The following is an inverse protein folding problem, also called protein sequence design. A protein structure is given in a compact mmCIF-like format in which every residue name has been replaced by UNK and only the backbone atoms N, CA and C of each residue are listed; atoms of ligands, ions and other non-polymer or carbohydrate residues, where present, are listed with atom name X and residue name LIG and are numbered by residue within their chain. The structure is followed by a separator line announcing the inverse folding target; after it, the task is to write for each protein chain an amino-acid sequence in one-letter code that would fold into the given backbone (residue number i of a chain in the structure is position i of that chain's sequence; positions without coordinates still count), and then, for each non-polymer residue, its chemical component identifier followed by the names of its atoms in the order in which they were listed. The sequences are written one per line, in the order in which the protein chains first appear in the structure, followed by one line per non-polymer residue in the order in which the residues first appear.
data_IF_136939131487
#
_entry.id   IF_136939131487
#
_cell.length_a   1.000
_cell.length_b   1.000
_cell.length_c   1.000
_cell.angle_alpha   90.00
_cell.angle_beta   90.00
_cell.angle_gamma   90.00
#
_symmetry.space_group_name_H-M   'P 1'
#
loop_
_entity.id
_entity.type
_entity.pdbx_description
1 polymer ?
#
# COMPACT_ATOMS: atom_id res chain seq x y z
N UNK A 1 37.98 -6.75 -83.05
CA UNK A 1 38.67 -7.26 -82.26
C UNK A 1 37.69 -6.85 -80.87
N UNK A 2 37.47 -7.96 -80.09
CA UNK A 2 36.14 -8.22 -78.78
C UNK A 2 36.43 -7.28 -77.86
N UNK A 3 35.31 -6.92 -77.14
CA UNK A 3 35.03 -6.77 -75.51
C UNK A 3 35.25 -7.81 -75.02
N UNK A 4 36.15 -7.82 -73.97
CA UNK A 4 35.84 -8.77 -73.02
C UNK A 4 35.76 -8.16 -71.78
N UNK A 5 33.78 -8.47 -71.90
CA UNK A 5 33.38 -7.99 -70.03
C UNK A 5 33.85 -8.82 -69.05
N UNK A 6 34.77 -8.41 -68.29
CA UNK A 6 35.16 -9.36 -67.19
C UNK A 6 33.88 -8.92 -65.57
N UNK A 7 32.64 -10.05 -65.93
CA UNK A 7 31.64 -9.99 -64.79
C UNK A 7 33.07 -10.56 -63.65
N UNK A 8 33.52 -9.58 -62.60
CA UNK A 8 33.07 -9.73 -61.28
C UNK A 8 32.72 -9.79 -60.79
N UNK A 9 32.49 -11.24 -59.79
CA UNK A 9 31.51 -10.95 -58.86
C UNK A 9 32.17 -11.46 -56.96
N UNK A 10 31.53 -10.65 -56.24
CA UNK A 10 33.04 -9.84 -54.71
C UNK A 10 31.55 -10.47 -54.03
N UNK A 11 31.70 -11.68 -53.66
CA UNK A 11 31.04 -12.21 -52.37
C UNK A 11 31.54 -11.50 -51.17
N UNK A 12 30.81 -10.73 -50.57
CA UNK A 12 30.68 -10.17 -49.06
C UNK A 12 29.95 -11.29 -48.19
N UNK A 13 30.76 -11.45 -47.51
CA UNK A 13 30.24 -12.81 -46.29
C UNK A 13 29.43 -11.71 -45.21
N UNK A 14 28.26 -11.54 -45.00
CA UNK A 14 28.06 -10.98 -43.49
C UNK A 14 27.02 -12.58 -42.97
N UNK A 15 27.71 -12.02 -41.55
CA UNK A 15 27.67 -12.81 -40.61
C UNK A 15 26.68 -12.06 -40.07
N UNK A 16 25.09 -13.28 -40.23
CA UNK A 16 24.22 -12.73 -39.52
C UNK A 16 23.88 -13.51 -38.23
N UNK A 17 24.27 -12.82 -36.67
CA UNK A 17 24.01 -14.18 -35.75
C UNK A 17 22.47 -14.17 -35.51
N UNK A 18 21.56 -15.49 -35.82
CA UNK A 18 20.59 -15.46 -35.51
C UNK A 18 20.49 -16.12 -34.16
N UNK A 19 19.81 -15.12 -33.04
CA UNK A 19 19.66 -15.23 -32.02
C UNK A 19 18.85 -16.60 -31.71
N UNK A 20 18.97 -17.96 -30.99
CA UNK A 20 17.94 -18.71 -31.04
C UNK A 20 16.25 -18.44 -30.55
N UNK A 21 15.52 -18.70 -30.80
CA UNK A 21 14.26 -17.78 -30.46
C UNK A 21 13.88 -18.42 -29.22
N UNK A 22 14.61 -19.34 -28.20
CA UNK A 22 14.64 -19.67 -26.90
C UNK A 22 15.52 -18.22 -26.04
N UNK A 23 16.28 -18.17 -26.54
CA UNK A 23 17.22 -17.24 -26.38
C UNK A 23 16.60 -15.85 -25.77
N UNK A 24 15.58 -15.34 -26.61
CA UNK A 24 14.95 -13.77 -27.30
C UNK A 24 14.42 -13.78 -26.19
N UNK A 25 13.47 -15.47 -25.97
CA UNK A 25 12.12 -15.83 -25.11
C UNK A 25 13.00 -15.24 -23.45
N UNK A 26 13.75 -15.90 -23.11
CA UNK A 26 14.43 -15.70 -22.48
C UNK A 26 15.03 -14.14 -21.87
N UNK A 27 15.94 -13.37 -22.63
CA UNK A 27 15.78 -12.22 -22.51
C UNK A 27 14.78 -11.37 -22.29
N UNK A 28 13.29 -11.60 -22.77
CA UNK A 28 12.47 -10.73 -22.52
C UNK A 28 12.16 -11.01 -21.41
N UNK A 29 11.70 -12.54 -20.56
CA UNK A 29 11.48 -12.09 -19.68
C UNK A 29 12.14 -11.97 -18.11
N UNK A 30 13.74 -11.84 -18.42
CA UNK A 30 14.64 -11.46 -17.41
C UNK A 30 14.51 -9.88 -17.28
N UNK A 31 13.49 -8.86 -18.48
CA UNK A 31 13.73 -8.04 -18.63
C UNK A 31 12.87 -7.26 -18.14
N UNK A 32 11.50 -7.80 -17.72
CA UNK A 32 9.84 -7.62 -17.77
C UNK A 32 10.54 -7.15 -16.11
N UNK A 33 9.66 -6.01 -15.57
CA UNK A 33 9.53 -5.55 -13.91
C UNK A 33 8.69 -6.75 -13.39
N UNK A 34 9.06 -6.86 -12.24
CA UNK A 34 8.36 -8.34 -11.38
C UNK A 34 7.08 -7.84 -11.40
N UNK A 35 6.14 -6.90 -11.57
CA UNK A 35 4.92 -6.67 -11.54
C UNK A 35 4.11 -7.47 -13.19
N UNK A 36 4.93 -6.74 -14.16
CA UNK A 36 4.38 -7.40 -15.08
C UNK A 36 5.09 -9.03 -15.47
N UNK A 37 5.89 -9.98 -15.02
CA UNK A 37 6.26 -10.95 -14.79
C UNK A 37 5.08 -11.35 -14.02
N UNK A 38 4.85 -11.55 -12.94
CA UNK A 38 3.55 -11.81 -12.22
C UNK A 38 2.58 -11.92 -13.07
N UNK A 39 2.02 -11.10 -13.63
CA UNK A 39 0.90 -10.94 -14.72
C UNK A 39 1.12 -11.86 -16.00
N UNK A 40 2.39 -11.46 -16.08
CA UNK A 40 2.77 -12.80 -17.14
C UNK A 40 2.48 -14.58 -16.89
N UNK A 41 3.42 -14.33 -15.66
CA UNK A 41 2.94 -15.91 -14.84
C UNK A 41 1.48 -16.36 -15.03
N UNK A 42 0.82 -15.25 -14.20
CA UNK A 42 -0.54 -15.69 -14.10
C UNK A 42 -1.30 -16.22 -15.80
N UNK A 43 -0.78 -15.18 -16.59
CA UNK A 43 -1.66 -15.57 -17.82
C UNK A 43 -0.88 -17.06 -18.05
N UNK A 44 0.18 -17.35 -18.60
CA UNK A 44 0.81 -18.52 -18.73
C UNK A 44 0.34 -19.76 -17.49
N UNK A 45 0.01 -19.47 -16.58
CA UNK A 45 -0.60 -20.38 -15.82
C UNK A 45 -2.33 -20.70 -16.41
N UNK A 46 -2.99 -19.78 -16.79
CA UNK A 46 -4.44 -19.83 -17.41
C UNK A 46 -3.97 -20.71 -18.72
N UNK A 47 -3.29 -20.79 -19.65
CA UNK A 47 -3.06 -21.50 -20.72
C UNK A 47 -2.75 -22.31 -20.53
N UNK A 48 -1.31 -22.24 -20.30
CA UNK A 48 -0.79 -23.72 -19.70
C UNK A 48 -1.36 -24.47 -19.00
N UNK A 49 -1.93 -26.14 -19.05
CA UNK A 49 -2.41 -26.96 -18.44
C UNK A 49 -0.89 -27.71 -17.76
N UNK A 50 -0.15 -27.55 -17.89
CA UNK A 50 1.44 -28.18 -17.39
C UNK A 50 1.93 -27.17 -16.48
N UNK A 51 1.35 -26.30 -16.14
CA UNK A 51 1.75 -24.78 -14.88
C UNK A 51 1.44 -25.23 -13.81
N UNK A 52 1.65 -25.70 -12.64
CA UNK A 52 0.77 -25.97 -11.50
C UNK A 52 1.47 -24.86 -10.28
N UNK A 53 0.40 -24.41 -9.87
CA UNK A 53 1.30 -23.51 -8.46
C UNK A 53 1.36 -24.18 -7.37
N UNK A 54 1.99 -23.89 -6.47
CA UNK A 54 2.12 -24.75 -5.56
C UNK A 54 1.61 -23.43 -4.54
N UNK A 55 0.62 -23.98 -3.77
CA UNK A 55 0.04 -23.24 -2.38
C UNK A 55 0.60 -23.63 -1.26
N UNK A 56 1.73 -23.04 -0.68
CA UNK A 56 2.58 -23.25 0.57
C UNK A 56 1.00 -23.22 1.68
N UNK A 57 0.23 -23.99 1.63
CA UNK A 57 -0.50 -24.13 3.31
C UNK A 57 0.02 -24.44 3.51
N UNK A 58 0.00 -23.59 5.03
CA UNK A 58 1.05 -24.06 6.39
C UNK A 58 0.26 -25.05 6.74
N UNK A 59 0.90 -26.21 6.65
CA UNK A 59 0.36 -27.30 7.26
C UNK A 59 -0.39 -27.33 8.68
N UNK A 60 -1.51 -27.35 9.30
CA UNK A 60 -1.57 -27.24 10.63
C UNK A 60 -1.38 -28.86 10.79
N UNK A 61 -0.78 -29.15 11.99
CA UNK A 61 -0.08 -30.66 12.33
C UNK A 61 -1.09 -31.40 12.23
N UNK A 62 -1.48 -32.11 11.40
CA UNK A 62 -1.72 -33.53 11.80
C UNK A 62 -1.17 -33.80 12.93
N UNK A 63 -1.73 -34.95 14.14
CA UNK A 63 -1.65 -35.70 14.85
C UNK A 63 -1.08 -36.87 14.44
N UNK A 64 0.66 -37.04 14.08
CA UNK A 64 1.10 -38.71 13.76
C UNK A 64 1.99 -38.98 14.60
N UNK A 65 1.25 -40.02 15.45
CA UNK A 65 1.78 -40.83 16.71
C UNK A 65 3.29 -41.02 16.77
N UNK A 66 3.83 -41.11 17.69
CA UNK A 66 5.37 -41.58 18.25
C UNK A 66 5.87 -42.82 16.74
N UNK A 67 6.94 -42.68 16.41
CA UNK A 67 7.68 -43.47 15.93
C UNK A 67 8.44 -42.71 14.72
N UNK A 68 10.04 -42.56 14.61
CA UNK A 68 10.66 -43.12 14.06
C UNK A 68 11.79 -41.62 14.29
N UNK A 69 12.89 -42.53 15.11
CA UNK A 69 14.35 -41.54 14.90
C UNK A 69 15.16 -41.98 14.12
N UNK A 70 15.45 -41.49 12.85
CA UNK A 70 16.09 -42.15 12.19
C UNK A 70 17.01 -40.73 12.10
N UNK A 71 18.27 -41.60 13.12
CA UNK A 71 19.69 -41.40 13.30
C UNK A 71 20.31 -40.82 11.95
N UNK A 72 20.70 -39.48 12.37
CA UNK A 72 21.55 -38.46 11.50
C UNK A 72 22.84 -39.43 11.57
N UNK A 73 23.75 -39.48 10.21
CA UNK A 73 24.68 -40.24 10.43
C UNK A 73 25.80 -39.55 9.72
N UNK A 74 26.18 -38.94 11.17
CA UNK A 74 26.98 -37.91 11.28
C UNK A 74 28.54 -38.74 11.02
N UNK A 75 28.78 -39.26 9.91
CA UNK A 75 30.28 -39.56 9.22
C UNK A 75 30.44 -38.50 7.71
N UNK A 76 31.86 -38.79 7.95
CA UNK A 76 32.21 -37.96 6.62
C UNK A 76 32.22 -39.09 5.43
N UNK A 77 31.47 -38.95 4.34
CA UNK A 77 31.46 -39.63 3.43
C UNK A 77 33.14 -39.68 2.63
N UNK A 78 33.43 -40.86 2.41
CA UNK A 78 34.78 -41.05 1.47
C UNK A 78 34.90 -40.12 0.36
N UNK A 79 34.14 -39.48 -0.41
CA UNK A 79 34.31 -38.36 -1.45
C UNK A 79 34.43 -36.89 -1.30
N UNK A 80 34.58 -36.70 0.28
CA UNK A 80 34.50 -35.13 -0.10
C UNK A 80 36.15 -35.01 0.08
N UNK A 81 36.37 -33.79 -1.23
CA UNK A 81 37.53 -33.71 -1.26
C UNK A 81 37.20 -32.15 -1.98
N UNK A 82 37.80 -31.46 -1.58
CA UNK A 82 37.33 -29.72 -1.97
C UNK A 82 38.05 -29.67 -3.63
N UNK A 83 36.92 -28.78 -4.01
CA UNK A 83 37.42 -28.50 -5.44
C UNK A 83 38.41 -27.75 -5.97
N UNK A 84 39.36 -28.22 -6.36
CA UNK A 84 40.88 -27.17 -6.83
C UNK A 84 40.86 -27.12 -8.38
N UNK A 85 40.33 -25.92 -8.79
CA UNK A 85 40.49 -25.29 -10.04
C UNK A 85 41.96 -25.14 -10.14
N UNK A 86 42.88 -26.23 -10.86
CA UNK A 86 44.23 -26.29 -11.74
C UNK A 86 44.26 -25.74 -12.89
N UNK A 87 44.49 -24.81 -13.74
CA UNK A 87 44.45 -24.54 -14.81
C UNK A 87 45.52 -25.61 -16.22
N UNK A 88 46.11 -26.39 -15.09
CA UNK A 88 46.80 -27.20 -15.96
C UNK A 88 46.02 -28.58 -15.95
N UNK A 89 44.84 -28.93 -15.70
CA UNK A 89 44.69 -30.49 -15.81
C UNK A 89 43.12 -30.36 -16.29
N UNK A 90 42.64 -31.49 -17.48
CA UNK A 90 41.89 -31.13 -18.46
C UNK A 90 40.66 -31.65 -17.26
N UNK A 91 39.01 -30.56 -16.85
CA UNK A 91 38.79 -30.68 -15.54
C UNK A 91 37.38 -31.52 -16.18
N UNK A 92 37.39 -32.57 -17.13
CA UNK A 92 36.20 -33.59 -17.54
C UNK A 92 36.10 -34.51 -16.75
N UNK A 93 36.60 -34.91 -15.69
CA UNK A 93 35.97 -35.89 -14.31
C UNK A 93 35.36 -35.24 -13.16
N UNK A 94 35.63 -33.36 -13.32
CA UNK A 94 35.09 -32.66 -12.26
C UNK A 94 33.48 -32.32 -13.17
N UNK A 95 33.75 -32.43 -14.63
CA UNK A 95 32.02 -32.01 -15.26
C UNK A 95 31.26 -33.30 -15.19
N UNK A 96 31.97 -34.54 -15.40
CA UNK A 96 31.44 -35.53 -15.34
C UNK A 96 30.70 -35.82 -13.98
N UNK A 97 31.21 -35.03 -13.17
CA UNK A 97 30.94 -35.45 -11.32
C UNK A 97 29.14 -34.32 -11.30
N UNK A 98 29.56 -33.17 -11.86
CA UNK A 98 28.81 -32.27 -11.72
C UNK A 98 27.65 -32.66 -12.38
N UNK A 99 27.62 -33.31 -13.67
CA UNK A 99 26.51 -34.10 -14.38
C UNK A 99 25.93 -34.84 -14.02
N UNK A 100 26.73 -35.88 -12.73
CA UNK A 100 25.89 -37.19 -12.13
C UNK A 100 25.61 -36.69 -11.19
N UNK A 101 25.84 -35.51 -10.41
CA UNK A 101 25.20 -35.01 -8.93
C UNK A 101 23.97 -34.49 -9.30
N UNK A 102 23.38 -34.10 -10.83
CA UNK A 102 22.06 -33.52 -11.50
C UNK A 102 21.30 -35.14 -11.09
N UNK A 103 21.86 -36.60 -11.94
CA UNK A 103 21.51 -37.70 -12.16
C UNK A 103 20.64 -38.07 -10.67
N UNK A 104 22.19 -38.39 -9.27
CA UNK A 104 22.07 -38.93 -8.25
C UNK A 104 21.26 -38.38 -7.37
N UNK A 105 20.35 -36.94 -7.78
CA UNK A 105 20.07 -36.11 -6.57
C UNK A 105 18.71 -35.63 -6.91
N UNK A 106 17.62 -36.34 -7.42
CA UNK A 106 16.21 -35.51 -7.75
C UNK A 106 15.64 -35.22 -6.40
N UNK A 107 15.68 -35.71 -5.26
CA UNK A 107 15.43 -34.87 -4.56
C UNK A 107 15.72 -33.94 -3.65
N UNK A 108 17.41 -33.13 -4.25
CA UNK A 108 17.44 -32.00 -3.18
C UNK A 108 16.67 -30.71 -3.51
N UNK A 109 15.50 -30.67 -4.58
CA UNK A 109 15.12 -29.85 -4.76
C UNK A 109 14.10 -29.57 -3.80
N UNK A 110 13.84 -30.59 -3.04
CA UNK A 110 12.89 -30.84 -2.64
C UNK A 110 13.25 -31.27 -0.91
N UNK A 111 14.05 -30.35 -0.21
CA UNK A 111 14.24 -30.11 0.50
C UNK A 111 13.87 -29.05 1.23
N UNK A 112 12.62 -29.54 1.88
CA UNK A 112 12.01 -28.72 2.78
C UNK A 112 13.06 -28.93 3.85
N UNK A 113 13.63 -27.54 4.28
CA UNK A 113 14.14 -27.12 5.49
C UNK A 113 13.17 -27.21 6.26
N UNK A 114 13.01 -28.66 7.08
CA UNK A 114 12.77 -28.59 8.30
C UNK A 114 12.41 -27.84 9.09
N UNK A 115 11.91 -26.85 9.49
CA UNK A 115 12.12 -25.76 10.31
C UNK A 115 12.02 -26.15 11.50
N UNK A 116 12.77 -26.33 12.22
CA UNK A 116 13.05 -27.01 14.07
C UNK A 116 12.21 -25.92 14.47
N UNK A 117 11.37 -26.76 16.13
CA UNK A 117 10.49 -26.42 16.40
C UNK A 117 10.71 -25.01 17.23
N UNK A 118 12.19 -25.15 17.36
CA UNK A 118 12.41 -23.40 18.00
C UNK A 118 12.63 -22.50 16.67
N UNK A 119 13.10 -22.84 15.48
CA UNK A 119 12.87 -22.11 14.46
C UNK A 119 10.84 -21.67 14.56
N UNK A 120 10.10 -22.34 14.34
CA UNK A 120 8.73 -22.25 14.81
C UNK A 120 8.29 -21.59 15.26
N UNK A 121 8.63 -21.29 16.41
CA UNK A 121 8.24 -20.96 17.87
C UNK A 121 9.12 -19.11 17.72
N UNK A 122 10.27 -19.49 17.23
CA UNK A 122 10.69 -17.56 16.87
C UNK A 122 9.94 -16.78 15.70
N UNK A 123 9.33 -18.34 14.53
CA UNK A 123 8.71 -17.36 13.71
C UNK A 123 7.30 -16.93 14.11
N UNK A 124 6.39 -17.66 14.83
CA UNK A 124 5.33 -16.99 15.44
C UNK A 124 5.74 -16.07 16.44
N UNK A 125 6.74 -15.98 17.44
CA UNK A 125 6.71 -14.93 18.57
C UNK A 125 7.39 -13.65 17.47
N UNK A 126 7.95 -13.79 16.49
CA UNK A 126 8.10 -12.47 15.50
C UNK A 126 6.85 -11.74 14.56
N UNK A 127 6.05 -13.10 14.78
CA UNK A 127 4.49 -12.72 14.00
C UNK A 127 3.97 -11.60 15.03
N UNK A 128 3.61 -12.69 16.39
CA UNK A 128 2.89 -11.55 17.46
C UNK A 128 3.48 -10.56 17.85
N UNK A 129 5.29 -10.04 17.82
CA UNK A 129 5.68 -8.76 17.77
C UNK A 129 5.43 -8.11 16.58
N UNK A 130 5.02 -8.91 15.17
CA UNK A 130 5.11 -7.73 14.36
C UNK A 130 3.46 -7.38 14.16
N UNK A 131 2.58 -7.97 14.64
CA UNK A 131 1.00 -8.01 15.22
C UNK A 131 0.99 -6.49 16.16
N UNK A 132 2.03 -6.86 17.32
CA UNK A 132 1.95 -6.06 18.23
C UNK A 132 2.56 -4.76 17.98
N UNK A 133 3.30 -4.48 16.96
CA UNK A 133 3.73 -3.17 16.90
C UNK A 133 3.12 -3.01 15.74
N UNK A 134 2.26 -3.12 14.78
CA UNK A 134 1.35 -3.16 13.87
C UNK A 134 0.46 -1.23 14.44
N UNK A 135 0.54 -0.07 14.08
CA UNK A 135 -0.64 0.77 14.29
C UNK A 135 -1.16 0.85 14.47
N UNK A 136 -2.51 0.79 15.72
CA UNK A 136 -3.33 0.30 15.11
C UNK A 136 -4.49 1.46 13.90
N UNK A 137 -5.23 0.36 13.52
CA UNK A 137 -6.07 1.57 12.27
C UNK A 137 -6.63 3.35 12.76
N UNK A 138 -6.08 4.20 12.81
CA UNK A 138 -6.84 5.63 13.32
C UNK A 138 -7.85 5.71 13.25
N UNK A 139 -8.80 5.66 13.98
CA UNK A 139 -10.20 6.36 13.65
C UNK A 139 -10.15 6.94 13.03
N UNK A 140 -11.49 6.41 12.13
CA UNK A 140 -12.15 7.61 10.80
C UNK A 140 -12.95 8.66 11.92
N UNK A 141 -12.75 9.93 11.38
CA UNK A 141 -13.93 10.84 11.47
C UNK A 141 -15.15 10.33 11.70
N UNK A 142 -15.73 9.54 10.56
CA UNK A 142 -17.00 9.18 10.92
C UNK A 142 -17.39 8.19 12.06
N UNK A 143 -16.32 7.31 12.19
CA UNK A 143 -15.89 6.63 13.79
C UNK A 143 -16.57 7.62 14.70
N UNK A 144 -14.97 8.48 15.05
CA UNK A 144 -15.28 9.44 15.83
C UNK A 144 -17.04 10.11 16.07
N UNK A 145 -17.17 10.60 14.81
CA UNK A 145 -18.39 11.55 15.58
C UNK A 145 -19.70 10.23 15.70
N UNK A 146 -19.46 9.13 15.36
CA UNK A 146 -20.75 8.24 15.56
C UNK A 146 -20.32 8.09 16.88
N UNK A 147 -19.43 7.40 17.69
CA UNK A 147 -18.96 7.37 18.89
C UNK A 147 -19.48 8.32 19.69
N UNK A 148 -19.77 9.76 19.50
CA UNK A 148 -19.91 11.10 19.72
C UNK A 148 -21.25 11.21 19.81
N UNK A 149 -21.85 10.58 19.12
CA UNK A 149 -23.31 11.03 19.03
C UNK A 149 -24.00 10.01 20.16
N UNK A 150 -23.48 8.58 20.39
CA UNK A 150 -23.93 7.40 21.46
C UNK A 150 -23.91 8.48 22.69
N UNK A 151 -23.05 9.47 22.99
CA UNK A 151 -23.29 9.82 24.23
C UNK A 151 -24.41 11.28 24.59
N UNK A 152 -25.16 11.33 23.58
CA UNK A 152 -26.34 11.99 23.57
C UNK A 152 -27.31 11.32 23.33
N UNK A 153 -28.39 11.57 24.20
CA UNK A 153 -29.73 10.96 24.56
C UNK A 153 -30.63 11.86 23.02
N UNK A 154 -30.65 10.79 21.81
CA UNK A 154 -31.72 11.47 21.05
C UNK A 154 -33.10 10.71 20.67
N UNK A 155 -33.55 11.14 20.53
CA UNK A 155 -34.89 10.62 19.50
C UNK A 155 -34.05 9.37 18.23
N UNK A 156 -35.00 8.59 18.32
CA UNK A 156 -34.54 7.25 16.99
C UNK A 156 -34.56 8.10 15.89
N UNK A 157 -35.62 8.96 15.10
CA UNK A 157 -35.23 9.49 13.98
C UNK A 157 -34.12 10.45 14.07
N UNK A 158 -34.50 11.46 14.62
CA UNK A 158 -32.51 12.14 15.16
C UNK A 158 -31.55 11.68 15.00
N UNK A 159 -31.56 10.52 15.40
CA UNK A 159 -30.08 10.01 15.30
C UNK A 159 -29.93 9.20 14.30
N UNK A 160 -31.19 8.68 13.41
CA UNK A 160 -31.11 8.07 12.24
C UNK A 160 -30.38 8.70 11.21
N UNK A 161 -30.97 9.62 11.27
CA UNK A 161 -31.08 11.35 10.48
C UNK A 161 -29.61 12.10 10.67
N UNK A 162 -28.94 12.15 11.85
CA UNK A 162 -28.15 12.46 11.98
C UNK A 162 -26.24 11.57 11.79
N UNK A 163 -26.67 10.01 11.49
CA UNK A 163 -25.34 8.94 11.26
C UNK A 163 -25.72 9.50 9.76
N UNK A 164 -27.06 9.15 9.19
CA UNK A 164 -26.67 9.80 7.69
C UNK A 164 -26.05 11.15 7.26
N UNK A 165 -26.70 11.94 8.00
CA UNK A 165 -25.51 13.24 7.29
C UNK A 165 -24.13 12.76 7.57
N UNK A 166 -23.37 12.61 8.65
CA UNK A 166 -22.24 12.19 9.16
C UNK A 166 -21.37 11.31 7.80
N UNK A 167 -22.39 10.24 7.55
CA UNK A 167 -22.13 9.59 5.85
C UNK A 167 -21.55 10.37 4.83
N UNK A 168 -22.80 11.44 4.95
CA UNK A 168 -22.52 12.70 3.61
C UNK A 168 -21.02 13.18 4.05
N UNK A 169 -20.37 13.05 5.27
CA UNK A 169 -19.45 14.55 5.20
C UNK A 169 -18.14 14.00 4.08
N UNK A 170 -17.41 15.00 3.79
CA UNK A 170 -15.96 14.82 3.21
C UNK A 170 -15.37 14.68 4.52
N UNK A 171 -14.07 13.99 3.24
CA UNK A 171 -12.88 13.60 4.80
C UNK A 171 -12.36 15.03 5.13
N UNK A 172 -12.59 16.44 4.62
CA UNK A 172 -12.69 17.55 5.00
C UNK A 172 -13.28 17.94 5.79
N UNK A 173 -14.71 17.13 6.51
CA UNK A 173 -15.42 17.43 7.54
C UNK A 173 -16.68 18.52 6.59
N UNK A 174 -17.03 18.75 5.12
CA UNK A 174 -17.76 19.57 5.37
C UNK A 174 -18.95 18.68 4.71
N UNK A 175 -20.25 19.63 4.52
CA UNK A 175 -21.22 18.58 4.25
C UNK A 175 -21.57 18.48 2.64
N UNK A 176 -21.54 17.24 1.81
CA UNK A 176 -21.78 17.33 0.38
C UNK A 176 -23.10 17.57 0.16
N UNK A 177 -23.76 18.33 -0.62
CA UNK A 177 -24.61 18.84 -0.85
C UNK A 177 -25.70 19.31 -0.01
N UNK A 178 -27.26 19.17 -0.71
CA UNK A 178 -28.24 19.96 0.42
C UNK A 178 -28.91 18.74 0.98
N UNK A 179 -29.05 19.32 2.46
CA UNK A 179 -30.08 18.33 3.66
C UNK A 179 -31.23 17.99 2.74
N UNK A 180 -31.87 18.38 1.21
CA UNK A 180 -33.13 17.53 0.45
C UNK A 180 -32.26 16.37 -0.09
N UNK A 181 -31.41 16.86 -0.45
CA UNK A 181 -30.79 15.41 -1.40
C UNK A 181 -30.09 14.16 -0.26
N UNK A 182 -30.51 14.15 0.87
CA UNK A 182 -29.77 13.19 2.13
C UNK A 182 -31.35 12.76 2.53
N UNK A 183 -32.18 13.26 1.88
CA UNK A 183 -33.68 12.49 2.19
C UNK A 183 -34.18 11.88 1.31
N UNK A 184 -34.85 10.60 2.26
CA UNK A 184 -35.66 9.54 0.99
C UNK A 184 -36.55 10.24 -0.09
N UNK A 185 -36.85 10.05 -1.01
CA UNK A 185 -37.85 10.75 -1.86
C UNK A 185 -38.99 10.21 -1.92
N UNK A 186 -39.43 9.69 -0.21
CA UNK A 186 -40.58 9.67 0.50
C UNK A 186 -40.90 10.39 1.41
N UNK A 187 -39.92 11.49 1.67
CA UNK A 187 -40.00 12.59 2.95
C UNK A 187 -41.13 13.07 2.80
N UNK A 188 -41.32 13.82 4.12
CA UNK A 188 -42.31 14.41 4.56
C UNK A 188 -41.76 16.15 4.62
N UNK A 189 -42.06 16.96 4.74
CA UNK A 189 -41.81 18.06 5.48
C UNK A 189 -41.73 18.35 6.90
N UNK A 190 -42.30 17.06 8.08
CA UNK A 190 -41.55 17.02 9.22
C UNK A 190 -40.25 16.11 9.00
N UNK A 191 -39.89 15.34 8.34
CA UNK A 191 -38.71 14.94 8.00
C UNK A 191 -37.27 16.09 8.08
N UNK A 192 -37.75 17.39 6.83
CA UNK A 192 -37.12 18.28 6.85
C UNK A 192 -36.18 18.92 7.75
N UNK A 193 -37.47 19.33 9.46
CA UNK A 193 -37.38 19.68 9.90
C UNK A 193 -36.23 18.89 11.58
N UNK A 194 -36.42 17.73 11.38
CA UNK A 194 -35.39 16.68 12.16
C UNK A 194 -34.29 16.56 11.26
N UNK A 195 -34.23 17.17 10.17
CA UNK A 195 -33.16 16.74 9.37
C UNK A 195 -31.97 18.05 9.82
N UNK A 196 -32.74 19.76 10.13
CA UNK A 196 -32.48 20.42 10.01
C UNK A 196 -31.84 20.71 11.70
N UNK A 197 -32.49 20.34 12.66
CA UNK A 197 -32.15 19.75 14.01
C UNK A 197 -31.25 18.90 14.16
N UNK A 198 -30.98 17.94 13.24
CA UNK A 198 -29.98 16.36 13.81
C UNK A 198 -28.86 17.59 13.06
N UNK A 199 -28.89 18.22 11.85
CA UNK A 199 -27.41 19.12 11.14
C UNK A 199 -27.21 20.17 12.03
N UNK A 200 -27.71 20.69 13.15
CA UNK A 200 -27.41 21.54 14.13
C UNK A 200 -26.21 20.75 15.01
N UNK A 201 -27.15 19.41 15.53
CA UNK A 201 -26.51 18.13 16.66
C UNK A 201 -25.19 18.01 16.33
N UNK A 202 -24.95 18.17 15.01
CA UNK A 202 -24.14 17.25 14.28
C UNK A 202 -22.75 18.50 14.30
N UNK A 203 -23.39 19.82 13.82
CA UNK A 203 -22.68 20.81 14.13
C UNK A 203 -22.19 21.08 15.35
N UNK A 204 -22.25 20.80 16.40
CA UNK A 204 -22.13 21.02 17.57
C UNK A 204 -20.95 19.99 18.23
N UNK A 205 -21.16 19.09 17.27
CA UNK A 205 -19.78 17.63 17.81
C UNK A 205 -18.25 18.21 17.65
N UNK A 206 -17.22 17.46 18.09
CA UNK A 206 -15.85 17.85 17.73
C UNK A 206 -15.19 17.11 16.93
N UNK A 207 -15.12 17.61 15.99
CA UNK A 207 -14.19 19.14 15.67
C UNK A 207 -14.55 19.94 15.51
N UNK A 208 -14.71 21.42 16.11
CA UNK A 208 -15.97 22.15 16.02
C UNK A 208 -15.53 22.88 14.41
N UNK A 209 -17.03 22.89 13.75
CA UNK A 209 -16.88 23.33 12.30
C UNK A 209 -17.58 21.85 11.44
N UNK A 210 -17.52 21.10 11.82
CA UNK A 210 -17.87 19.91 11.41
C UNK A 210 -19.04 19.84 10.61
N UNK A 211 -19.60 19.91 9.25
CA UNK A 211 -20.95 19.76 8.73
C UNK A 211 -21.39 20.67 8.14
N UNK A 212 -20.16 22.20 8.18
CA UNK A 212 -20.12 23.09 7.63
C UNK A 212 -20.93 22.42 6.04
N UNK A 213 -21.28 23.60 5.43
CA UNK A 213 -21.88 24.02 4.36
C UNK A 213 -20.78 24.81 3.32
N UNK A 214 -20.13 25.30 3.91
CA UNK A 214 -19.42 26.32 3.72
C UNK A 214 -18.07 26.77 4.43
N UNK A 215 -17.13 27.22 3.64
CA UNK A 215 -15.77 27.74 4.53
C UNK A 215 -16.32 29.05 5.76
N UNK A 216 -17.16 29.65 5.12
CA UNK A 216 -17.95 30.98 6.07
C UNK A 216 -18.44 29.98 7.38
N UNK A 217 -19.35 29.42 7.39
CA UNK A 217 -20.13 28.50 8.10
C UNK A 217 -19.21 28.04 9.08
N UNK A 218 -18.51 27.26 8.67
CA UNK A 218 -17.41 26.00 9.35
C UNK A 218 -16.45 27.23 10.39
N UNK A 219 -16.22 28.39 9.97
CA UNK A 219 -15.59 29.07 10.87
C UNK A 219 -16.27 30.00 11.82
N UNK A 220 -17.45 30.65 11.64
CA UNK A 220 -18.45 30.95 12.63
C UNK A 220 -18.78 29.82 13.57
N UNK A 221 -18.63 28.55 12.71
CA UNK A 221 -19.43 27.13 13.84
C UNK A 221 -18.20 27.12 15.05
N UNK A 222 -16.95 27.40 14.69
CA UNK A 222 -15.52 27.44 15.32
C UNK A 222 -15.21 28.82 15.98
N UNK A 223 -16.05 29.67 16.35
CA UNK A 223 -16.28 31.03 16.69
C UNK A 223 -17.02 30.96 17.95
N UNK A 224 -16.45 30.50 19.10
CA UNK A 224 -16.80 30.38 20.35
C UNK A 224 -17.18 31.65 21.37
N UNK A 225 -18.97 31.52 22.25
CA UNK A 225 -18.94 32.46 22.86
C UNK A 225 -18.04 32.83 24.03
N UNK A 226 -17.91 34.28 23.81
CA UNK A 226 -16.63 34.38 25.32
C UNK A 226 -15.02 34.38 24.55
N UNK A 227 -14.84 34.61 23.29
CA UNK A 227 -13.51 34.78 22.60
C UNK A 227 -13.44 36.22 22.75
N UNK A 228 -11.71 36.95 22.74
CA UNK A 228 -11.73 38.22 22.50
C UNK A 228 -11.83 38.24 21.14
N UNK A 229 -12.42 39.76 20.84
CA UNK A 229 -12.86 39.89 19.90
C UNK A 229 -13.85 39.24 18.87
N UNK A 230 -15.04 38.54 19.54
CA UNK A 230 -16.03 37.67 19.06
C UNK A 230 -16.56 38.39 18.18
N UNK A 231 -17.29 39.86 18.55
CA UNK A 231 -18.04 40.59 17.36
C UNK A 231 -17.08 40.78 15.84
N UNK A 232 -16.17 40.94 16.36
CA UNK A 232 -15.03 41.56 15.21
C UNK A 232 -14.70 40.40 13.81
N UNK A 233 -14.78 38.90 15.32
CA UNK A 233 -14.38 38.14 14.36
C UNK A 233 -15.34 37.70 13.19
N UNK A 234 -17.11 37.54 14.17
CA UNK A 234 -18.03 37.16 12.67
C UNK A 234 -18.07 38.75 11.71
N UNK A 235 -18.11 39.57 12.25
CA UNK A 235 -17.80 40.62 11.18
C UNK A 235 -17.24 40.33 9.98
N UNK A 236 -16.17 40.14 10.40
CA UNK A 236 -15.08 39.56 9.54
C UNK A 236 -14.78 38.73 8.79
N UNK A 237 -15.88 37.24 9.22
CA UNK A 237 -16.04 36.22 8.64
C UNK A 237 -17.05 36.42 7.76
N UNK A 238 -18.38 36.83 7.82
CA UNK A 238 -19.57 37.24 7.21
C UNK A 238 -19.07 38.23 6.27
N UNK A 239 -18.36 39.15 6.00
CA UNK A 239 -18.65 40.18 4.74
C UNK A 239 -17.43 40.81 4.27
N UNK A 240 -16.16 39.92 5.06
CA UNK A 240 -14.70 40.41 4.39
C UNK A 240 -13.64 39.69 4.65
N UNK A 241 -14.21 37.75 4.49
CA UNK A 241 -13.17 36.94 3.86
C UNK A 241 -12.68 37.25 2.67
N UNK A 242 -13.21 37.31 1.65
CA UNK A 242 -12.35 37.81 0.30
C UNK A 242 -11.81 39.08 0.41
N UNK A 243 -11.81 39.77 1.52
CA UNK A 243 -10.99 40.99 1.31
C UNK A 243 -9.72 40.85 2.12
N UNK A 244 -9.84 39.62 3.04
CA UNK A 244 -8.54 39.18 3.62
C UNK A 244 -7.74 38.41 2.89
N UNK A 245 -8.49 37.55 2.13
CA UNK A 245 -7.38 36.69 0.65
C UNK A 245 -6.89 37.63 0.18
N UNK A 246 -7.77 38.59 -0.64
CA UNK A 246 -6.41 39.37 -1.61
C UNK A 246 -5.21 40.64 -0.43
N UNK A 247 -5.51 40.20 0.97
CA UNK A 247 -4.93 41.52 1.73
C UNK A 247 -4.93 42.68 1.65
N UNK A 248 -6.65 43.01 1.66
CA UNK A 248 -7.14 44.20 1.29
C UNK A 248 -7.24 45.06 2.39
N UNK A 249 -6.46 45.17 3.61
CA UNK A 249 -6.83 45.97 4.83
C UNK A 249 -7.42 47.28 5.00
N UNK A 250 -6.66 48.12 4.04
CA UNK A 250 -7.35 49.24 3.86
C UNK A 250 -9.05 49.51 3.33
N UNK A 251 -9.60 48.09 2.72
CA UNK A 251 -10.13 48.05 2.39
C UNK A 251 -11.59 47.91 3.35
N UNK A 252 -11.28 47.26 4.52
CA UNK A 252 -11.63 46.29 5.76
C UNK A 252 -11.63 47.61 6.53
N UNK A 253 -10.93 48.36 6.75
CA UNK A 253 -10.82 49.95 7.45
C UNK A 253 -11.94 50.35 7.22
N UNK A 254 -11.98 50.83 5.96
CA UNK A 254 -13.10 51.83 5.56
C UNK A 254 -14.18 51.55 5.63
N UNK A 255 -14.50 49.62 5.51
CA UNK A 255 -15.86 49.34 6.00
C UNK A 255 -16.43 49.21 7.21
N UNK A 256 -15.40 48.60 8.18
CA UNK A 256 -15.66 48.63 9.27
C UNK A 256 -15.24 49.41 10.12
N UNK A 257 -14.58 51.13 10.09
CA UNK A 257 -14.08 51.60 10.59
C UNK A 257 -12.95 51.82 11.76
N UNK A 258 -12.75 50.16 12.03
CA UNK A 258 -11.57 49.75 12.75
C UNK A 258 -9.92 50.26 12.75
N UNK A 259 -9.30 50.34 13.77
CA UNK A 259 -7.86 50.65 13.41
C UNK A 259 -7.33 49.51 12.52
N UNK A 260 -6.09 49.13 11.71
CA UNK A 260 -5.57 48.51 11.33
C UNK A 260 -4.56 47.48 12.37
N UNK A 261 -4.13 48.19 13.73
CA UNK A 261 -3.73 47.34 14.27
C UNK A 261 -4.76 46.12 14.82
N UNK A 262 -6.55 47.10 15.30
CA UNK A 262 -7.27 45.68 15.76
C UNK A 262 -7.21 44.84 14.49
N UNK A 263 -7.48 45.06 13.30
CA UNK A 263 -7.58 44.08 12.52
C UNK A 263 -6.33 43.24 12.45
N UNK A 264 -5.47 43.69 12.54
CA UNK A 264 -4.24 42.46 12.59
C UNK A 264 -4.40 41.93 13.72
N UNK A 265 -4.60 42.07 14.86
CA UNK A 265 -4.96 41.28 15.89
C UNK A 265 -6.31 40.28 16.03
N UNK A 266 -6.94 40.68 15.40
CA UNK A 266 -8.05 39.63 14.89
C UNK A 266 -8.05 38.58 13.54
N UNK A 267 -7.13 39.19 12.77
CA UNK A 267 -6.93 38.08 11.79
C UNK A 267 -5.92 37.12 12.08
N UNK A 268 -4.91 37.74 13.27
CA UNK A 268 -4.03 36.61 13.74
C UNK A 268 -4.93 35.48 14.69
N UNK A 269 -5.95 35.83 15.57
CA UNK A 269 -7.05 35.43 15.83
C UNK A 269 -7.49 33.84 14.85
N UNK A 270 -8.38 34.81 13.71
CA UNK A 270 -8.60 34.15 12.81
C UNK A 270 -7.47 32.86 12.15
N UNK A 271 -6.23 32.95 11.42
CA UNK A 271 -5.51 32.32 11.23
C UNK A 271 -5.56 31.21 12.48
N UNK A 272 -5.55 31.12 13.37
CA UNK A 272 -5.74 30.07 14.89
C UNK A 272 -6.79 28.89 14.60
N UNK A 273 -8.11 29.46 13.89
CA UNK A 273 -9.05 28.63 13.44
C UNK A 273 -8.51 27.06 12.64
N UNK A 274 -9.34 26.23 12.22
CA UNK A 274 -8.89 24.88 11.72
C UNK A 274 -9.66 25.03 10.30
N UNK A 275 -9.71 25.30 8.87
CA UNK A 275 -10.44 25.16 8.10
C UNK A 275 -10.90 24.25 7.39
N UNK A 276 -10.09 22.98 7.96
CA UNK A 276 -10.72 21.90 7.83
C UNK A 276 -10.28 21.03 8.88
N UNK A 277 -11.30 20.67 9.43
CA UNK A 277 -11.62 20.30 11.03
C UNK A 277 -11.11 18.24 10.72
N UNK A 278 -11.46 17.91 9.54
CA UNK A 278 -11.71 16.38 9.03
C UNK A 278 -10.30 16.10 8.91
N UNK A 279 -9.30 16.91 8.74
CA UNK A 279 -8.39 16.57 7.97
C UNK A 279 -6.61 16.12 8.61
N UNK A 280 -7.28 15.81 10.23
CA UNK A 280 -7.17 15.28 11.28
C UNK A 280 -6.96 13.67 11.98
N UNK A 281 -7.89 13.54 11.26
CA UNK A 281 -8.26 12.15 11.21
C UNK A 281 -8.12 10.87 9.40
N UNK A 282 -7.66 12.27 8.39
CA UNK A 282 -8.11 11.32 6.88
C UNK A 282 -6.11 11.38 7.20
N UNK A 283 -6.06 9.73 7.50
CA UNK A 283 -4.39 9.28 6.94
C UNK A 283 -4.93 8.58 5.53
N UNK A 284 -4.10 9.62 4.28
CA UNK A 284 -3.99 8.52 3.27
C UNK A 284 -3.55 7.72 3.33
N UNK A 285 -4.03 6.59 3.00
CA UNK A 285 -2.53 5.06 3.33
C UNK A 285 -1.59 5.32 1.99
N UNK A 286 -0.45 5.69 2.54
CA UNK A 286 0.85 5.70 1.89
C UNK A 286 1.10 4.42 1.34
N UNK A 287 0.88 4.48 -0.10
CA UNK A 287 1.30 3.25 -0.47
C UNK A 287 2.95 2.90 -0.74
N UNK A 288 2.67 1.81 0.22
CA UNK A 288 4.49 1.11 0.43
C UNK A 288 4.71 1.34 -0.59
N UNK A 289 6.40 1.52 -1.15
CA UNK A 289 7.08 1.08 -2.39
C UNK A 289 7.58 -0.02 -1.69
N UNK A 290 7.82 -1.28 -2.15
CA UNK A 290 8.89 -2.20 -1.89
C UNK A 290 9.46 -2.51 -2.77
N UNK A 291 10.80 -2.36 -2.54
CA UNK A 291 11.70 -2.45 -3.02
C UNK A 291 12.74 -4.08 -3.29
N UNK A 292 13.25 -4.24 -4.06
CA UNK A 292 13.16 -5.55 -5.34
C UNK A 292 14.46 -6.12 -4.63
N UNK A 293 15.42 -4.85 -3.47
CA UNK A 293 16.58 -5.51 -3.54
C UNK A 293 17.05 -5.13 -1.54
N UNK A 294 17.09 -5.80 -0.85
CA UNK A 294 17.72 -4.97 0.54
C UNK A 294 18.90 -5.39 0.76
N UNK A 295 19.56 -4.36 0.87
CA UNK A 295 20.86 -4.05 1.31
C UNK A 295 21.25 -4.11 2.55
N UNK A 296 21.76 -5.14 3.29
CA UNK A 296 21.86 -4.84 5.11
C UNK A 296 23.80 -5.07 5.39
N UNK A 297 24.20 -4.37 6.22
CA UNK A 297 25.13 -4.34 6.89
C UNK A 297 25.64 -5.22 7.52
N UNK A 298 26.41 -6.31 7.67
CA UNK A 298 26.77 -6.85 8.48
C UNK A 298 27.97 -6.43 9.88
N UNK A 299 27.54 -6.89 10.94
CA UNK A 299 28.59 -6.23 12.08
C UNK A 299 30.11 -5.88 11.56
N UNK A 300 30.38 -7.22 10.82
CA UNK A 300 32.01 -6.87 10.42
C UNK A 300 32.09 -5.77 9.20
N UNK A 301 30.89 -4.96 8.90
CA UNK A 301 30.79 -4.06 7.66
C UNK A 301 31.10 -4.66 6.53
N UNK A 302 30.58 -5.71 5.90
CA UNK A 302 30.45 -5.96 4.54
C UNK A 302 28.80 -5.96 4.05
N UNK A 303 28.74 -5.91 2.72
CA UNK A 303 27.76 -5.67 2.70
C UNK A 303 26.66 -6.76 2.18
N UNK A 304 26.10 -6.85 2.40
CA UNK A 304 25.15 -8.66 2.56
C UNK A 304 24.00 -7.78 1.16
N UNK A 305 24.12 -7.88 0.33
CA UNK A 305 22.67 -8.06 -1.48
C UNK A 305 21.45 -9.26 -0.63
N UNK A 306 20.58 -9.06 -0.30
CA UNK A 306 19.28 -9.91 -0.10
C UNK A 306 18.51 -9.68 -1.37
N UNK A 307 17.72 -10.55 -2.33
CA UNK A 307 16.67 -10.04 -3.24
C UNK A 307 15.35 -10.51 -2.34
N UNK A 308 14.27 -9.78 -2.59
CA UNK A 308 13.24 -10.22 -2.36
C UNK A 308 12.29 -11.46 -3.19
N UNK A 309 12.12 -12.31 -3.32
CA UNK A 309 11.76 -13.32 -3.79
C UNK A 309 10.95 -13.86 -3.61
N UNK A 310 9.95 -13.56 -2.38
CA UNK A 310 8.77 -13.72 -1.65
C UNK A 310 7.86 -13.70 -2.33
N UNK A 311 7.53 -12.85 -3.99
CA UNK A 311 6.91 -12.37 -4.55
C UNK A 311 6.30 -13.32 -5.75
N UNK A 312 7.56 -13.82 -5.87
CA UNK A 312 6.96 -15.11 -6.90
C UNK A 312 6.88 -16.37 -6.80
N UNK A 313 5.53 -16.91 -7.50
CA UNK A 313 5.13 -18.12 -7.03
C UNK A 313 6.06 -19.24 -7.08
N UNK A 314 6.22 -20.17 -5.96
CA UNK A 314 6.89 -21.18 -6.64
C UNK A 314 6.28 -22.49 -7.76
N UNK A 315 6.83 -22.06 -8.97
CA UNK A 315 5.57 -22.49 -10.13
C UNK A 315 6.98 -24.32 -10.36
N UNK A 316 5.67 -25.22 -10.55
CA UNK A 316 6.02 -26.20 -11.05
C UNK A 316 5.30 -26.96 -12.04
N UNK A 317 6.15 -28.12 -13.02
CA UNK A 317 5.76 -29.36 -13.65
C UNK A 317 5.22 -30.05 -13.86
N UNK A 318 3.90 -30.82 -13.78
CA UNK A 318 3.00 -31.27 -13.20
C UNK A 318 3.68 -32.83 -13.42
N UNK A 319 3.87 -33.55 -12.80
CA UNK A 319 4.58 -35.00 -12.78
C UNK A 319 3.78 -35.95 -14.12
N UNK A 320 2.42 -35.63 -14.33
CA UNK A 320 1.49 -36.17 -14.78
C UNK A 320 2.30 -36.00 -16.47
N UNK A 321 2.09 -35.00 -16.50
CA UNK A 321 2.61 -34.45 -17.94
C UNK A 321 4.13 -34.40 -18.59
N UNK A 322 5.19 -34.51 -17.24
CA UNK A 322 6.47 -34.92 -17.26
C UNK A 322 6.68 -36.58 -18.05
N UNK A 323 5.94 -37.10 -17.84
CA UNK A 323 5.98 -38.97 -17.62
C UNK A 323 5.27 -39.49 -19.43
N UNK A 324 4.43 -38.08 -19.99
CA UNK A 324 3.58 -38.79 -21.35
C UNK A 324 4.52 -38.34 -22.59
#
# INVERSE_FOLDING_TARGET
MDMRLSLGQDMRMAQKQILAPRMIQSMEILQLPILELQERIEQELQENPVLELREEEPELPAEADEADAREIPDAPAEGERELVINETTQNEDDFERLCNMDEECPEAFNESVSQSRGSIEEAAERKQDALANTPAHQQTLHDYLRDQLAWFDLDEPTRLMAERIIYNLDPNGYLQGRLEDILPPTATAEDLEIARTALKLVQRLDPPGVGARDLRECLLLQVRPGQPFEKELRTLISDHLEDIEANRLPAIKRKTGWSIEQIQEVVAELRRLNPKPGADFYDEPVQPVTPDVYVEQDESGRYVVRLDDARLPSLYISPYYRQL
#
